data_IF_078462679729
#
_entry.id   IF_078462679729
#
_cell.length_a   1.000
_cell.length_b   1.000
_cell.length_c   1.000
_cell.angle_alpha   90.00
_cell.angle_beta   90.00
_cell.angle_gamma   90.00
#
_symmetry.space_group_name_H-M   'P 1'
#
loop_
_entity.id
_entity.type
_entity.pdbx_description
1 polymer ?
#
# COMPACT_ATOMS: atom_id res chain seq x y z
N UNK A 1 21.89 27.60 35.49
CA UNK A 1 21.41 27.36 33.65
C UNK A 1 22.07 25.75 33.31
N UNK A 2 21.35 25.05 33.42
CA UNK A 2 21.58 23.77 33.18
C UNK A 2 21.56 23.57 32.31
N UNK A 3 22.55 23.35 30.82
CA UNK A 3 22.00 23.08 29.71
C UNK A 3 21.79 21.50 29.15
N UNK A 4 20.42 21.32 29.06
CA UNK A 4 20.08 20.16 28.71
C UNK A 4 20.42 19.81 27.31
N UNK A 5 21.64 18.56 27.66
CA UNK A 5 22.18 18.41 26.32
C UNK A 5 21.18 17.44 25.20
N UNK A 6 20.66 18.22 24.19
CA UNK A 6 20.36 17.85 23.08
C UNK A 6 20.49 17.07 22.78
N UNK A 7 19.75 15.20 22.50
CA UNK A 7 20.00 13.95 22.39
C UNK A 7 19.04 13.84 20.92
N UNK A 8 19.72 13.20 19.84
CA UNK A 8 18.62 12.68 18.73
C UNK A 8 18.91 11.42 19.20
N UNK A 9 17.77 10.53 19.26
CA UNK A 9 17.79 8.98 19.36
C UNK A 9 17.17 8.44 18.28
N UNK A 10 16.56 8.76 17.42
CA UNK A 10 15.98 8.19 16.46
C UNK A 10 15.06 8.86 15.59
N UNK A 11 14.18 8.05 14.38
CA UNK A 11 13.66 8.47 13.61
C UNK A 11 12.55 6.99 13.46
N UNK A 12 11.26 7.72 12.73
CA UNK A 12 9.94 6.81 12.69
C UNK A 12 9.07 7.80 11.16
N UNK A 13 8.55 6.94 10.48
CA UNK A 13 9.03 5.60 9.80
C UNK A 13 10.77 5.52 9.57
N UNK A 14 10.99 3.88 9.35
CA UNK A 14 12.54 4.15 9.02
C UNK A 14 12.28 4.45 7.12
N UNK A 15 11.25 4.30 6.57
CA UNK A 15 11.13 4.45 5.40
C UNK A 15 10.61 5.40 4.91
N UNK A 16 10.53 6.12 3.59
CA UNK A 16 10.08 7.80 3.56
C UNK A 16 9.74 7.60 1.89
N UNK A 17 8.82 8.60 1.45
CA UNK A 17 8.62 8.73 0.09
C UNK A 17 8.75 11.07 0.28
N UNK A 18 9.24 11.22 -0.24
CA UNK A 18 9.19 12.83 -0.91
C UNK A 18 7.38 13.36 -0.78
N UNK A 19 7.52 14.31 0.51
CA UNK A 19 6.55 14.48 0.61
C UNK A 19 5.61 13.89 1.68
N UNK A 20 6.31 13.07 2.31
CA UNK A 20 5.95 11.89 3.39
C UNK A 20 6.55 12.58 4.63
N UNK A 21 6.08 12.32 5.90
CA UNK A 21 6.34 12.49 7.23
C UNK A 21 7.09 11.94 8.17
N UNK A 22 8.37 12.40 8.44
CA UNK A 22 9.53 11.79 9.38
C UNK A 22 9.27 12.40 10.56
N UNK A 23 9.67 11.78 11.58
CA UNK A 23 9.41 12.00 13.03
C UNK A 23 10.76 11.72 13.71
N UNK A 24 11.52 12.70 14.13
CA UNK A 24 12.80 12.82 14.76
C UNK A 24 12.64 12.80 15.94
N UNK A 25 13.01 11.90 16.56
CA UNK A 25 13.07 11.64 18.40
C UNK A 25 14.18 11.59 19.25
N UNK A 26 13.85 12.52 20.26
CA UNK A 26 15.22 12.42 21.63
C UNK A 26 14.64 13.16 22.49
N UNK A 27 15.39 14.11 23.49
CA UNK A 27 15.33 14.88 24.58
C UNK A 27 16.06 15.98 24.57
N UNK A 28 15.23 16.86 24.66
CA UNK A 28 15.87 18.54 24.52
C UNK A 28 15.55 19.26 23.44
N UNK A 29 15.10 18.40 22.59
CA UNK A 29 14.81 19.08 21.21
C UNK A 29 14.22 20.59 21.32
N UNK A 30 14.81 21.78 20.36
CA UNK A 30 13.86 22.91 19.63
C UNK A 30 12.37 22.38 19.62
N UNK A 31 11.88 23.24 21.02
CA UNK A 31 10.05 22.83 21.19
C UNK A 31 9.49 23.85 20.07
N UNK A 32 10.00 24.91 19.45
CA UNK A 32 9.63 25.82 18.40
C UNK A 32 10.50 25.94 17.20
N UNK A 33 9.72 25.83 16.18
CA UNK A 33 10.46 25.91 14.55
C UNK A 33 11.07 27.63 14.79
N UNK A 34 12.69 27.83 14.13
CA UNK A 34 13.11 29.06 14.60
C UNK A 34 14.22 28.85 13.32
N UNK A 35 14.80 29.70 13.00
CA UNK A 35 15.82 29.38 11.62
C UNK A 35 16.91 28.88 12.17
N UNK A 36 17.19 28.41 12.95
CA UNK A 36 18.11 27.70 13.78
C UNK A 36 17.50 26.21 14.17
N UNK A 37 16.65 25.76 13.60
CA UNK A 37 15.81 24.32 13.48
C UNK A 37 16.20 24.15 12.41
N UNK A 38 17.12 23.93 11.63
CA UNK A 38 17.35 23.46 10.34
C UNK A 38 17.63 21.57 10.49
N UNK A 39 16.37 21.27 9.68
CA UNK A 39 17.12 19.82 9.17
C UNK A 39 17.17 19.90 8.04
N UNK A 40 17.75 18.33 8.16
CA UNK A 40 18.56 18.03 6.58
C UNK A 40 18.04 16.44 6.45
N UNK A 41 17.66 16.46 5.01
CA UNK A 41 17.46 15.02 4.80
C UNK A 41 18.12 14.74 3.15
N UNK A 42 19.27 14.17 2.88
CA UNK A 42 20.41 13.70 1.68
C UNK A 42 20.49 15.05 1.38
N UNK A 43 21.05 15.48 2.41
CA UNK A 43 21.44 16.75 2.49
C UNK A 43 20.82 18.24 1.99
N UNK A 44 19.78 18.08 1.46
CA UNK A 44 18.52 18.87 1.62
C UNK A 44 17.46 19.53 2.75
N UNK A 45 17.28 20.53 2.65
CA UNK A 45 16.66 21.43 3.85
C UNK A 45 15.49 20.91 3.89
N UNK A 46 14.95 20.15 5.02
CA UNK A 46 13.93 19.75 5.44
C UNK A 46 12.54 20.87 6.42
N UNK A 47 11.41 20.56 5.80
CA UNK A 47 10.37 21.65 6.57
C UNK A 47 10.14 21.10 7.56
N UNK A 48 10.15 21.99 8.83
CA UNK A 48 9.73 21.42 9.85
C UNK A 48 8.04 21.79 9.72
N UNK A 49 7.38 20.86 10.49
CA UNK A 49 6.15 20.40 10.68
C UNK A 49 5.59 20.88 11.59
N UNK A 50 6.32 20.17 12.73
CA UNK A 50 5.54 20.24 14.20
C UNK A 50 7.13 20.15 15.29
N UNK A 51 7.29 20.73 15.93
CA UNK A 51 8.37 20.47 17.44
C UNK A 51 8.18 20.96 18.64
N UNK A 52 8.31 19.66 19.69
CA UNK A 52 8.32 19.63 20.71
C UNK A 52 9.53 19.05 21.52
N UNK A 53 9.58 19.38 22.71
CA UNK A 53 11.35 18.88 23.51
C UNK A 53 11.40 17.05 23.02
N UNK A 54 10.87 16.28 22.70
CA UNK A 54 10.80 15.00 22.70
C UNK A 54 10.50 14.64 21.07
N UNK A 55 10.30 14.87 20.23
CA UNK A 55 9.80 15.17 18.76
C UNK A 55 9.48 16.00 17.70
N UNK A 56 10.24 15.77 17.07
CA UNK A 56 10.11 16.95 15.30
C UNK A 56 9.71 16.42 14.34
N UNK A 57 8.26 16.42 13.64
CA UNK A 57 8.03 16.17 12.37
C UNK A 57 8.90 17.41 11.15
N UNK A 58 8.94 16.50 10.37
CA UNK A 58 9.44 16.92 9.24
C UNK A 58 8.85 16.55 8.00
N UNK A 59 8.65 17.24 7.17
CA UNK A 59 8.13 16.93 5.61
C UNK A 59 9.71 16.60 4.73
N UNK A 60 9.82 15.43 4.50
CA UNK A 60 10.54 14.77 3.53
C UNK A 60 10.71 15.30 2.19
N UNK A 61 11.81 16.27 1.55
CA UNK A 61 12.14 17.21 0.09
C UNK A 61 12.02 16.05 -0.61
N UNK A 62 11.55 16.65 -2.01
CA UNK A 62 11.66 16.22 -3.24
C UNK A 62 13.86 16.10 -3.41
N UNK A 63 14.13 16.89 -3.35
CA UNK A 63 15.76 16.70 -3.52
C UNK A 63 16.07 15.83 -2.59
N UNK A 64 15.75 15.53 -1.15
CA UNK A 64 16.50 13.96 -0.64
C UNK A 64 17.13 13.01 -1.11
N UNK A 65 17.25 12.77 -2.36
CA UNK A 65 17.55 11.77 -3.62
C UNK A 65 16.68 10.19 -3.27
N UNK A 66 17.67 9.07 -3.52
CA UNK A 66 16.77 7.79 -3.15
C UNK A 66 17.40 7.06 -2.38
N UNK A 67 17.10 6.01 -1.99
CA UNK A 67 18.07 4.92 -0.69
C UNK A 67 18.30 5.25 0.12
N UNK A 68 19.81 5.06 0.90
CA UNK A 68 20.39 5.84 2.16
C UNK A 68 20.35 7.28 2.36
N UNK A 69 19.76 7.76 2.81
CA UNK A 69 19.84 9.18 2.94
C UNK A 69 20.27 9.70 4.40
N UNK A 70 21.26 10.33 4.54
CA UNK A 70 21.21 11.32 5.90
C UNK A 70 20.56 11.85 6.38
N UNK A 71 19.97 11.62 7.77
CA UNK A 71 19.35 12.75 8.28
C UNK A 71 20.40 13.88 9.58
N UNK A 72 20.30 14.85 9.15
CA UNK A 72 21.16 15.96 9.90
C UNK A 72 20.01 16.75 10.64
N UNK A 73 20.36 17.27 11.79
CA UNK A 73 20.18 18.25 12.13
C UNK A 73 20.95 19.66 12.86
N UNK A 74 20.89 20.82 13.08
CA UNK A 74 21.73 22.02 13.41
C UNK A 74 22.42 21.87 14.86
N UNK A 75 21.13 21.59 15.06
CA UNK A 75 21.70 21.62 16.69
C UNK A 75 21.99 20.28 17.60
N UNK A 76 22.33 19.05 16.86
CA UNK A 76 22.80 18.35 16.96
C UNK A 76 23.73 17.82 16.15
N UNK A 77 24.89 18.32 15.94
CA UNK A 77 26.19 18.21 14.79
C UNK A 77 27.00 17.00 14.80
N UNK A 78 26.84 16.20 16.18
CA UNK A 78 27.70 15.29 15.99
C UNK A 78 26.56 13.78 15.68
N UNK A 79 25.22 13.66 16.07
CA UNK A 79 24.18 13.05 15.28
C UNK A 79 24.15 12.84 13.95
N UNK A 80 24.34 11.81 13.50
CA UNK A 80 23.68 11.40 12.00
C UNK A 80 22.89 10.34 12.11
N UNK A 81 21.81 10.49 11.30
CA UNK A 81 20.47 9.23 11.55
C UNK A 81 20.50 8.81 9.81
N UNK A 82 19.74 7.95 9.80
CA UNK A 82 19.70 7.00 8.13
C UNK A 82 17.82 7.24 8.15
N UNK A 83 17.84 7.72 6.89
CA UNK A 83 16.02 6.85 6.47
C UNK A 83 16.27 6.67 5.01
N UNK A 84 15.28 5.62 4.74
CA UNK A 84 15.49 5.16 3.44
C UNK A 84 14.10 5.70 2.72
N UNK A 85 15.14 6.38 1.42
CA UNK A 85 14.10 7.01 0.97
C UNK A 85 13.76 6.22 -0.47
N UNK A 86 11.93 5.74 -0.70
CA UNK A 86 11.90 5.15 -2.03
C UNK A 86 12.67 5.82 -3.56
N UNK A 87 12.88 4.43 -4.00
CA UNK A 87 13.69 4.76 -5.68
C UNK A 87 12.22 4.64 -6.33
N UNK A 88 12.08 6.04 -6.98
CA UNK A 88 10.73 5.25 -7.84
C UNK A 88 11.36 4.43 -9.26
N UNK A 89 10.25 3.37 -9.12
CA UNK A 89 10.45 2.35 -10.05
C UNK A 89 9.49 2.74 -11.29
N UNK A 90 8.54 3.30 -11.73
CA UNK A 90 7.91 3.05 -12.55
C UNK A 90 6.52 4.70 -11.91
N UNK A 91 7.18 5.78 -13.21
CA UNK A 91 5.90 6.56 -12.83
C UNK A 91 4.99 6.54 -13.77
N UNK A 92 3.72 7.41 -13.86
CA UNK A 92 2.80 7.64 -14.45
C UNK A 92 1.66 6.10 -14.73
N UNK A 93 1.77 5.96 -13.55
CA UNK A 93 0.19 4.87 -13.57
C UNK A 93 -0.67 5.32 -12.65
N UNK A 94 -1.64 4.66 -12.86
CA UNK A 94 -2.84 4.71 -12.35
C UNK A 94 -3.34 4.04 -11.31
N UNK A 95 -3.00 3.81 -10.09
CA UNK A 95 -2.94 2.74 -9.05
C UNK A 95 -4.80 2.95 -8.25
N UNK A 96 -5.32 1.81 -7.84
CA UNK A 96 -6.54 2.23 -7.09
C UNK A 96 -5.74 0.54 -6.17
N UNK A 97 -5.51 0.07 -6.26
CA UNK A 97 -5.19 -1.30 -5.32
C UNK A 97 -3.56 -1.67 -5.62
N UNK A 98 -3.75 -2.61 -4.39
CA UNK A 98 -1.98 -2.91 -4.76
C UNK A 98 -1.24 -3.87 -5.95
N UNK A 99 -0.47 -3.54 -6.28
CA UNK A 99 0.44 -4.43 -7.17
C UNK A 99 0.67 -6.00 -6.99
N UNK A 100 1.02 -6.82 -7.76
CA UNK A 100 1.07 -8.33 -7.26
C UNK A 100 2.44 -8.88 -7.89
N UNK A 101 3.28 -9.34 -7.52
CA UNK A 101 4.28 -9.80 -7.78
C UNK A 101 3.83 -11.97 -8.21
N UNK A 102 4.24 -11.96 -9.24
CA UNK A 102 4.00 -13.39 -9.64
C UNK A 102 5.32 -14.49 -8.95
N UNK A 103 5.45 -15.36 -9.06
CA UNK A 103 6.47 -16.76 -8.24
C UNK A 103 7.59 -16.26 -8.93
N UNK A 104 8.24 -15.92 -10.42
CA UNK A 104 8.68 -15.31 -10.79
C UNK A 104 9.65 -14.10 -10.49
N UNK A 105 8.58 -13.27 -9.57
CA UNK A 105 9.34 -12.02 -9.09
C UNK A 105 9.19 -10.92 -9.94
N UNK A 106 7.88 -10.95 -10.99
CA UNK A 106 7.07 -10.12 -12.21
C UNK A 106 6.29 -9.59 -11.39
N UNK A 107 6.34 -8.03 -11.78
CA UNK A 107 5.48 -7.48 -11.04
C UNK A 107 4.46 -6.71 -11.46
N UNK A 108 3.12 -6.62 -11.57
CA UNK A 108 1.72 -6.65 -12.42
C UNK A 108 1.23 -5.62 -11.53
N UNK A 109 0.51 -4.67 -12.30
CA UNK A 109 -0.48 -3.60 -11.48
C UNK A 109 -1.41 -3.34 -12.48
N UNK A 110 -2.41 -3.06 -12.34
CA UNK A 110 -3.83 -2.35 -12.99
C UNK A 110 -3.75 -0.93 -13.46
N UNK A 111 -4.07 -0.38 -14.37
CA UNK A 111 -4.03 1.00 -14.56
C UNK A 111 -5.49 1.28 -14.87
N UNK A 112 -6.01 1.79 -13.78
CA UNK A 112 -7.55 2.27 -14.06
C UNK A 112 -7.91 3.38 -14.68
N UNK A 113 -7.10 4.18 -15.05
CA UNK A 113 -7.69 5.04 -16.03
C UNK A 113 -8.78 6.02 -15.77
N UNK A 114 -8.98 7.13 -16.19
CA UNK A 114 -10.23 8.14 -15.86
C UNK A 114 -11.62 6.62 -16.37
N UNK A 115 -12.56 7.56 -15.09
CA UNK A 115 -13.88 6.84 -15.13
C UNK A 115 -14.65 6.65 -16.12
N UNK A 116 -14.96 5.05 -16.52
CA UNK A 116 -15.72 5.16 -17.52
C UNK A 116 -15.24 5.32 -18.97
N UNK A 117 -13.49 5.71 -19.21
CA UNK A 117 -13.31 5.77 -20.48
C UNK A 117 -11.92 4.68 -20.48
N UNK A 118 -11.94 4.24 -22.24
CA UNK A 118 -11.32 3.73 -22.59
C UNK A 118 -10.19 3.83 -22.34
N UNK A 119 -8.87 2.95 -21.47
CA UNK A 119 -7.50 3.50 -21.59
C UNK A 119 -6.30 2.28 -22.32
N UNK A 120 -5.35 2.75 -22.98
CA UNK A 120 -4.46 1.89 -24.17
C UNK A 120 -4.11 0.81 -23.49
N UNK A 121 -4.44 1.02 -21.66
CA UNK A 121 -3.25 -0.47 -20.98
C UNK A 121 -4.75 -0.68 -20.05
N UNK A 122 -4.98 -1.85 -19.48
CA UNK A 122 -5.54 -2.01 -18.41
C UNK A 122 -4.13 -2.70 -17.64
N UNK A 123 -3.61 -2.70 -17.70
CA UNK A 123 -2.36 -3.92 -16.90
C UNK A 123 -1.25 -3.80 -17.46
N UNK A 124 -0.12 -3.65 -16.62
CA UNK A 124 0.86 -3.41 -16.71
C UNK A 124 2.09 -4.87 -16.27
N UNK A 125 2.96 -5.13 -16.44
CA UNK A 125 3.82 -5.92 -16.00
C UNK A 125 5.68 -5.02 -15.55
N UNK A 126 5.90 -4.93 -14.84
CA UNK A 126 6.97 -3.75 -14.64
C UNK A 126 8.11 -4.85 -13.94
N UNK A 127 9.22 -4.37 -15.00
CA UNK A 127 10.51 -4.80 -14.40
C UNK A 127 11.38 -4.78 -13.15
N UNK A 128 12.35 -5.10 -12.94
CA UNK A 128 13.44 -4.45 -11.96
C UNK A 128 14.18 -3.14 -12.00
N UNK A 129 13.83 -2.96 -13.45
CA UNK A 129 14.76 -1.47 -14.10
C UNK A 129 13.33 -0.61 -14.31
N UNK A 130 12.24 -1.04 -13.85
CA UNK A 130 11.38 0.27 -14.30
C UNK A 130 10.75 -0.20 -15.49
N UNK A 131 11.40 -0.89 -16.65
CA UNK A 131 10.04 -0.88 -17.93
C UNK A 131 8.88 -1.33 -17.72
N UNK A 132 7.96 -0.77 -18.64
CA UNK A 132 6.64 -1.73 -18.38
C UNK A 132 6.44 -1.92 -19.78
N UNK A 133 5.81 -3.06 -19.62
CA UNK A 133 4.88 -4.25 -20.93
C UNK A 133 3.97 -3.74 -20.51
N UNK A 134 2.69 -4.06 -21.33
CA UNK A 134 1.50 -3.93 -21.77
C UNK A 134 0.67 -5.50 -22.02
N UNK A 135 0.42 -6.02 -20.49
CA UNK A 135 -0.17 -7.36 -20.70
C UNK A 135 -1.55 -7.58 -21.01
N UNK A 136 -2.86 -6.22 -20.66
CA UNK A 136 -3.68 -6.49 -21.18
C UNK A 136 -3.88 -4.87 -21.18
N UNK A 137 -5.44 -4.91 -22.65
CA UNK A 137 -5.88 -3.24 -22.55
C UNK A 137 -7.40 -4.30 -22.55
N UNK A 138 -7.95 -3.15 -22.84
CA UNK A 138 -9.72 -2.89 -23.03
C UNK A 138 -10.30 -3.31 -21.97
N UNK A 139 -9.72 -3.19 -20.63
CA UNK A 139 -10.96 -3.41 -19.08
C UNK A 139 -10.71 -2.04 -18.89
N UNK A 140 -12.42 -1.98 -19.25
CA UNK A 140 -12.55 -0.63 -18.17
C UNK A 140 -12.35 -0.68 -16.85
N UNK A 141 -11.95 0.60 -16.49
CA UNK A 141 -11.22 0.57 -15.16
C UNK A 141 -10.62 -0.33 -14.08
N UNK A 142 -9.48 -0.67 -14.92
CA UNK A 142 -9.05 -1.94 -14.04
C UNK A 142 -8.72 -1.62 -12.53
N UNK A 143 -9.00 -2.71 -11.47
CA UNK A 143 -9.20 -2.08 -10.06
C UNK A 143 -7.88 -3.33 -9.36
N UNK A 144 -8.65 -4.02 -9.22
CA UNK A 144 -7.51 -4.98 -8.55
C UNK A 144 -6.58 -5.84 -9.66
N UNK A 145 -5.73 -6.59 -9.39
CA UNK A 145 -5.02 -7.85 -10.38
C UNK A 145 -5.02 -8.85 -8.81
N UNK A 146 -4.79 -10.30 -9.21
CA UNK A 146 -4.52 -11.43 -8.45
C UNK A 146 -3.80 -12.32 -9.46
N UNK A 147 -3.03 -13.09 -8.83
CA UNK A 147 -2.22 -14.45 -9.53
C UNK A 147 -3.65 -15.70 -8.70
N UNK A 148 -3.91 -16.35 -9.51
CA UNK A 148 -4.23 -17.54 -8.90
C UNK A 148 -2.90 -18.74 -8.61
N UNK A 149 -2.95 -19.48 -7.84
CA UNK A 149 -2.44 -20.72 -7.97
C UNK A 149 -1.51 -21.85 -8.66
N UNK A 150 -2.59 -21.37 -9.96
CA UNK A 150 -1.79 -22.05 -10.68
C UNK A 150 -0.81 -20.95 -12.06
N UNK A 151 -0.75 -19.58 -11.47
CA UNK A 151 0.03 -18.76 -12.28
C UNK A 151 -0.35 -17.86 -13.56
N UNK A 152 -2.33 -17.93 -13.17
CA UNK A 152 -3.32 -17.14 -14.35
C UNK A 152 -3.37 -15.79 -13.93
N UNK A 153 -3.30 -14.82 -14.62
CA UNK A 153 -3.50 -13.17 -13.65
C UNK A 153 -5.18 -12.92 -14.20
N UNK A 154 -5.67 -12.39 -13.15
CA UNK A 154 -6.84 -11.99 -12.97
C UNK A 154 -7.15 -10.53 -12.67
N UNK A 155 -8.00 -9.97 -13.05
CA UNK A 155 -8.41 -8.33 -13.13
C UNK A 155 -9.77 -8.01 -12.69
N UNK A 156 -9.84 -7.02 -11.89
CA UNK A 156 -11.12 -6.87 -11.77
C UNK A 156 -11.90 -5.61 -12.48
N UNK A 157 -12.74 -5.48 -12.95
CA UNK A 157 -13.51 -4.04 -13.47
C UNK A 157 -14.50 -3.62 -12.44
N UNK A 158 -14.16 -2.44 -12.07
CA UNK A 158 -14.86 -1.88 -11.22
C UNK A 158 -16.04 -1.03 -12.36
N UNK A 159 -16.14 -1.05 -13.39
CA UNK A 159 -17.01 -0.44 -14.70
C UNK A 159 -18.00 -1.27 -14.63
N UNK A 160 -17.44 -2.55 -15.10
CA UNK A 160 -18.23 -3.76 -16.13
C UNK A 160 -18.82 -4.58 -14.60
N UNK A 161 -18.25 -4.71 -13.45
CA UNK A 161 -18.68 -5.34 -12.44
C UNK A 161 -18.06 -6.74 -12.74
N UNK A 162 -17.37 -7.02 -13.30
CA UNK A 162 -16.89 -8.35 -14.15
C UNK A 162 -15.22 -8.33 -13.33
N UNK A 163 -15.01 -9.87 -13.61
CA UNK A 163 -13.81 -10.19 -13.04
C UNK A 163 -13.24 -11.08 -14.57
N UNK A 164 -11.85 -10.27 -15.02
CA UNK A 164 -11.69 -11.30 -16.31
C UNK A 164 -10.54 -11.73 -16.58
N UNK A 165 -10.11 -13.02 -16.68
CA UNK A 165 -8.96 -13.61 -16.85
C UNK A 165 -8.02 -13.35 -18.02
N UNK A 166 -6.92 -12.97 -17.62
CA UNK A 166 -5.94 -12.73 -18.61
C UNK A 166 -4.54 -13.96 -18.95
N UNK A 167 -4.51 -14.17 -19.92
CA UNK A 167 -3.43 -15.31 -20.73
C UNK A 167 -2.47 -14.35 -21.36
N UNK A 168 -1.21 -15.49 -21.32
CA UNK A 168 0.00 -14.41 -21.97
C UNK A 168 0.32 -13.74 -22.66
N UNK A 169 -0.71 -14.46 -24.29
CA UNK A 169 -0.96 -13.70 -25.13
C UNK A 169 -1.70 -12.51 -25.10
N UNK A 170 -2.35 -11.74 -24.15
CA UNK A 170 -2.91 -10.56 -23.57
C UNK A 170 -4.38 -10.29 -23.98
N UNK A 171 -4.69 -11.86 -24.32
CA UNK A 171 -6.05 -12.11 -24.51
C UNK A 171 -6.59 -12.13 -23.16
N UNK A 172 -7.42 -11.77 -22.94
CA UNK A 172 -8.37 -11.93 -21.96
C UNK A 172 -9.94 -12.28 -22.39
N UNK A 173 -10.69 -12.89 -21.43
CA UNK A 173 -12.38 -13.52 -21.03
C UNK A 173 -13.02 -12.71 -19.88
N UNK A 174 -13.72 -12.79 -20.33
CA UNK A 174 -15.01 -12.67 -19.15
C UNK A 174 -15.02 -13.78 -18.18
N UNK A 175 -14.32 -13.89 -16.71
CA UNK A 175 -14.35 -14.91 -15.99
C UNK A 175 -15.55 -15.25 -14.70
N UNK A 176 -15.97 -13.93 -14.76
CA UNK A 176 -17.67 -13.81 -13.63
C UNK A 176 -17.85 -12.33 -13.96
N UNK A 177 -19.39 -12.12 -14.16
CA UNK A 177 -19.99 -10.84 -14.49
C UNK A 177 -21.05 -10.59 -13.09
N UNK A 178 -21.81 -9.61 -13.28
CA UNK A 178 -22.92 -9.12 -12.54
C UNK A 178 -22.23 -8.88 -10.82
N UNK A 179 -20.80 -8.66 -10.49
CA UNK A 179 -20.62 -8.64 -9.52
C UNK A 179 -20.28 -7.26 -8.86
N UNK A 180 -21.57 -6.20 -9.60
CA UNK A 180 -21.68 -4.92 -8.79
C UNK A 180 -20.46 -4.32 -9.04
N UNK A 181 -19.74 -3.34 -8.08
CA UNK A 181 -18.71 -2.36 -8.01
C UNK A 181 -17.74 -3.57 -7.73
N UNK A 182 -17.14 -4.22 -9.06
CA UNK A 182 -15.80 -5.32 -8.84
C UNK A 182 -14.15 -4.66 -7.98
N UNK A 183 -13.96 -4.61 -7.13
CA UNK A 183 -12.87 -4.33 -6.75
C UNK A 183 -11.69 -5.15 -6.30
N UNK A 184 -11.25 -5.77 -4.87
CA UNK A 184 -10.40 -6.00 -4.40
C UNK A 184 -10.54 -7.73 -5.05
N UNK A 185 -9.79 -8.17 -4.95
CA UNK A 185 -9.39 -10.19 -5.64
C UNK A 185 -8.36 -10.44 -4.74
N UNK A 186 -8.64 -11.95 -3.68
CA UNK A 186 -7.62 -12.80 -3.96
C UNK A 186 -8.53 -13.80 -3.71
N UNK A 187 -6.83 -14.97 -4.04
CA UNK A 187 -7.32 -16.16 -4.31
C UNK A 187 -7.04 -17.31 -3.09
N UNK A 188 -8.17 -18.01 -2.71
CA UNK A 188 -7.71 -18.78 -1.80
C UNK A 188 -6.70 -20.25 -2.16
N UNK A 189 -5.97 -21.21 -1.45
CA UNK A 189 -5.62 -21.75 -1.85
C UNK A 189 -6.49 -23.09 -2.69
N UNK A 190 -7.21 -23.47 -2.27
CA UNK A 190 -8.25 -24.21 -2.52
C UNK A 190 -8.67 -23.75 -4.30
N UNK A 191 -7.70 -22.71 -4.97
CA UNK A 191 -8.51 -21.88 -6.06
C UNK A 191 -9.73 -21.03 -6.04
N UNK A 192 -10.83 -20.64 -4.92
CA UNK A 192 -11.72 -19.93 -4.85
C UNK A 192 -11.15 -18.27 -5.00
N UNK A 193 -11.76 -17.80 -5.43
CA UNK A 193 -11.57 -16.33 -5.70
C UNK A 193 -12.50 -15.45 -5.20
N UNK A 194 -12.18 -14.76 -3.87
CA UNK A 194 -12.89 -13.54 -3.39
C UNK A 194 -12.82 -12.18 -4.21
N UNK A 195 -14.16 -11.70 -3.93
CA UNK A 195 -14.15 -10.34 -5.02
C UNK A 195 -14.93 -9.33 -3.73
N UNK A 196 -14.50 -8.32 -3.88
CA UNK A 196 -15.10 -7.45 -2.90
C UNK A 196 -15.58 -6.49 -3.80
N UNK A 197 -17.14 -6.20 -3.61
CA UNK A 197 -18.30 -5.44 -3.91
C UNK A 197 -18.00 -4.42 -3.08
N UNK A 198 -17.76 -2.61 -3.81
CA UNK A 198 -17.87 -1.71 -2.67
C UNK A 198 -19.01 -1.12 -2.22
N UNK A 199 -20.31 -1.79 -2.76
CA UNK A 199 -21.62 -1.92 -2.08
C UNK A 199 -21.35 -2.40 -0.44
N UNK A 200 -20.74 -3.24 -0.50
CA UNK A 200 -20.03 -3.98 0.92
C UNK A 200 -20.25 -5.48 0.87
N UNK A 201 -20.58 -6.07 -0.04
CA UNK A 201 -20.53 -7.53 -0.32
C UNK A 201 -19.27 -7.92 -0.85
N UNK A 202 -18.90 -9.46 -0.16
CA UNK A 202 -17.65 -9.82 -0.20
C UNK A 202 -18.73 -11.69 -1.05
N UNK A 203 -17.79 -11.29 -2.89
CA UNK A 203 -18.23 -12.76 -3.28
C UNK A 203 -17.30 -14.02 -2.94
N UNK A 204 -17.10 -14.65 -3.37
CA UNK A 204 -16.88 -16.01 -3.27
C UNK A 204 -17.27 -16.91 -4.71
N UNK A 205 -16.24 -17.43 -5.58
CA UNK A 205 -16.21 -17.57 -6.56
C UNK A 205 -15.80 -19.04 -6.52
N UNK A 206 -16.19 -20.03 -7.69
CA UNK A 206 -15.62 -21.41 -7.78
C UNK A 206 -14.53 -21.08 -8.69
N UNK A 207 -13.74 -22.51 -9.17
CA UNK A 207 -12.92 -22.08 -9.89
C UNK A 207 -13.13 -22.21 -11.58
N UNK A 208 -14.14 -22.11 -11.70
CA UNK A 208 -15.46 -21.71 -13.04
C UNK A 208 -15.64 -20.89 -13.02
N UNK A 209 -15.34 -19.73 -11.82
CA UNK A 209 -16.26 -18.38 -12.11
C UNK A 209 -17.61 -18.25 -11.55
N UNK A 210 -18.06 -19.25 -11.32
CA UNK A 210 -19.39 -19.60 -10.74
C UNK A 210 -19.68 -19.00 -9.60
N UNK A 211 -20.20 -17.92 -9.19
CA UNK A 211 -20.83 -17.20 -8.01
C UNK A 211 -21.35 -18.34 -7.26
N UNK A 212 -20.60 -18.87 -6.13
CA UNK A 212 -20.89 -19.54 -5.05
C UNK A 212 -21.84 -19.43 -3.74
N UNK A 213 -21.49 -18.06 -3.68
CA UNK A 213 -22.03 -17.23 -2.69
C UNK A 213 -21.88 -16.05 -1.87
N UNK A 214 -22.60 -15.34 -1.26
CA UNK A 214 -22.25 -14.30 -0.34
C UNK A 214 -21.61 -14.23 0.33
N UNK A 215 -20.21 -14.46 0.78
CA UNK A 215 -19.23 -15.13 1.04
C UNK A 215 -19.46 -14.43 2.49
N UNK A 216 -19.65 -12.57 3.06
CA UNK A 216 -19.53 -11.74 3.52
C UNK A 216 -20.42 -10.18 3.15
N UNK A 217 -20.98 -9.62 4.44
CA UNK A 217 -21.27 -8.15 3.93
C UNK A 217 -21.03 -7.41 4.86
N UNK A 218 -20.34 -6.50 4.34
CA UNK A 218 -19.56 -5.06 5.54
C UNK A 218 -20.17 -4.03 4.88
N UNK A 219 -19.77 -2.40 5.86
CA UNK A 219 -20.46 -1.13 5.29
C UNK A 219 -19.95 -1.14 3.85
N UNK A 220 -20.70 -0.37 2.80
CA UNK A 220 -20.28 0.38 1.85
C UNK A 220 -19.29 0.77 1.66
N UNK A 221 -17.91 0.82 1.09
CA UNK A 221 -16.95 1.39 0.67
C UNK A 221 -17.28 3.15 -0.02
N UNK A 222 -16.06 4.02 0.59
CA UNK A 222 -16.46 4.89 -0.23
C UNK A 222 -15.24 5.42 -1.30
N UNK A 223 -14.82 4.01 -1.56
CA UNK A 223 -13.50 4.24 -2.44
C UNK A 223 -13.60 2.41 -2.72
N UNK A 224 -12.58 1.45 -2.66
CA UNK A 224 -12.48 0.12 -2.66
C UNK A 224 -12.69 -0.73 -1.90
N UNK A 225 -12.89 -1.66 -1.65
CA UNK A 225 -12.89 -2.73 -1.05
C UNK A 225 -11.35 -3.33 -1.33
N UNK A 226 -9.96 -3.95 -0.73
CA UNK A 226 -8.73 -4.28 -0.47
C UNK A 226 -8.79 -5.66 -0.15
N UNK A 227 -8.21 -6.90 -0.89
CA UNK A 227 -8.55 -8.46 0.06
C UNK A 227 -7.09 -8.92 -0.27
N UNK A 228 -6.69 -9.41 0.57
CA UNK A 228 -5.17 -10.53 0.59
C UNK A 228 -5.54 -11.95 1.50
N UNK A 229 -5.29 -12.80 0.69
CA UNK A 229 -5.44 -13.99 1.55
C UNK A 229 -4.28 -14.19 2.52
N UNK A 230 -4.58 -14.38 3.86
CA UNK A 230 -3.25 -14.77 4.66
C UNK A 230 -2.68 -16.14 4.74
N UNK A 231 -1.31 -16.28 5.18
CA UNK A 231 -0.32 -17.41 5.63
C UNK A 231 -1.57 -18.61 5.56
N UNK A 232 -2.07 -18.12 7.21
CA UNK A 232 -3.25 -18.95 7.55
C UNK A 232 -4.49 -19.19 7.22
N UNK A 233 -4.38 -19.21 5.57
CA UNK A 233 -5.96 -19.64 5.28
C UNK A 233 -7.20 -18.72 5.29
N UNK A 234 -6.85 -17.56 6.08
CA UNK A 234 -7.99 -16.13 6.32
C UNK A 234 -8.09 -15.62 5.21
N UNK A 235 -8.89 -14.76 5.08
CA UNK A 235 -9.21 -13.54 4.11
C UNK A 235 -9.28 -12.42 4.60
N UNK A 236 -8.35 -11.76 5.01
CA UNK A 236 -7.90 -9.85 5.25
C UNK A 236 -8.53 -9.17 3.97
N UNK A 237 -9.50 -8.19 4.61
CA UNK A 237 -10.84 -7.07 4.01
C UNK A 237 -10.16 -5.89 4.92
N UNK A 238 -9.91 -4.36 3.90
CA UNK A 238 -10.16 -3.06 4.07
C UNK A 238 -10.61 -2.45 3.47
N UNK A 239 -11.42 -1.28 3.73
CA UNK A 239 -11.63 -0.31 2.99
C UNK A 239 -12.58 0.71 3.30
N UNK A 240 -12.85 1.97 3.25
CA UNK A 240 -12.72 3.38 3.75
C UNK A 240 -14.30 3.41 3.28
N UNK A 241 -14.84 3.53 4.64
CA UNK A 241 -16.27 3.92 4.86
C UNK A 241 -16.36 5.47 4.87
N UNK A 242 -17.71 5.65 5.71
CA UNK A 242 -17.74 6.72 5.96
C UNK A 242 -17.49 7.10 7.26
N UNK A 243 -17.40 6.28 7.98
CA UNK A 243 -16.59 6.43 9.58
C UNK A 243 -15.94 7.71 9.79
N UNK A 244 -15.57 7.76 10.86
CA UNK A 244 -14.35 8.42 11.40
C UNK A 244 -13.39 7.49 11.24
N UNK A 245 -13.35 5.91 11.71
CA UNK A 245 -12.33 5.18 11.79
C UNK A 245 -12.80 4.01 11.12
N UNK A 246 -12.27 3.65 10.66
CA UNK A 246 -12.55 2.12 9.48
C UNK A 246 -11.55 0.66 10.16
N UNK A 247 -12.17 -0.28 9.81
CA UNK A 247 -11.44 -1.95 10.37
C UNK A 247 -10.54 -2.51 9.17
N UNK A 248 -9.92 -3.10 10.31
CA UNK A 248 -9.23 -4.56 9.27
C UNK A 248 -9.76 -5.52 9.75
N UNK A 249 -10.30 -6.58 8.62
CA UNK A 249 -11.01 -7.64 9.13
C UNK A 249 -10.43 -9.14 8.37
N UNK A 250 -10.36 -9.79 9.52
CA UNK A 250 -10.27 -11.11 9.17
C UNK A 250 -11.24 -12.46 9.27
N UNK A 251 -11.93 -12.99 8.12
CA UNK A 251 -12.78 -13.72 7.99
C UNK A 251 -12.19 -15.47 8.09
N UNK A 252 -12.66 -16.19 8.99
CA UNK A 252 -12.85 -17.75 8.38
C UNK A 252 -13.51 -18.24 7.42
N UNK A 253 -13.13 -18.93 7.01
CA UNK A 253 -14.01 -19.85 5.62
C UNK A 253 -14.82 -19.94 5.77
N UNK A 254 -15.93 -19.68 6.74
CA UNK A 254 -17.38 -19.83 6.91
C UNK A 254 -17.87 -18.48 6.42
N UNK A 255 -16.84 -17.04 6.42
CA UNK A 255 -17.69 -15.67 6.34
C UNK A 255 -18.07 -14.85 8.10
N UNK A 256 -17.12 -15.71 9.08
CA UNK A 256 -17.47 -14.78 10.38
C UNK A 256 -16.13 -14.13 10.16
N UNK A 257 -16.29 -13.06 11.15
CA UNK A 257 -15.00 -12.44 10.87
C UNK A 257 -15.03 -11.88 12.37
N UNK A 258 -13.44 -11.62 12.60
CA UNK A 258 -13.34 -10.52 13.53
C UNK A 258 -12.20 -9.32 13.03
N UNK A 259 -12.36 -8.24 14.20
CA UNK A 259 -11.86 -6.85 13.80
C UNK A 259 -10.29 -6.66 14.71
N UNK A 260 -9.23 -6.95 13.44
CA UNK A 260 -7.73 -6.67 14.04
C UNK A 260 -7.32 -5.50 14.52
N UNK A 261 -7.94 -4.36 13.48
CA UNK A 261 -7.50 -2.78 13.99
C UNK A 261 -8.78 -2.24 13.53
N UNK A 262 -9.18 -1.18 14.58
CA UNK A 262 -10.49 0.00 14.19
C UNK A 262 -9.79 1.00 14.19
N UNK A 263 -8.85 1.17 13.83
CA UNK A 263 -7.91 2.84 14.27
C UNK A 263 -7.74 3.19 12.96
N UNK A 264 -7.77 3.01 11.64
CA UNK A 264 -7.10 2.95 10.87
C UNK A 264 -8.43 4.51 10.07
N UNK A 265 -7.84 5.34 9.56
CA UNK A 265 -8.37 6.40 9.11
C UNK A 265 -9.13 6.43 7.85
N UNK A 266 -8.41 5.94 6.84
CA UNK A 266 -8.67 5.62 5.75
C UNK A 266 -7.62 4.11 5.17
N UNK A 267 -8.31 2.77 5.65
CA UNK A 267 -7.41 1.77 5.08
C UNK A 267 -7.85 1.53 3.30
N UNK A 268 -6.39 1.23 3.03
CA UNK A 268 -6.39 0.63 1.61
C UNK A 268 -5.73 -0.33 1.61
N UNK A 269 -4.83 -0.53 0.45
CA UNK A 269 -4.40 -2.24 0.06
C UNK A 269 -3.73 -2.58 1.38
N UNK A 270 -3.61 -3.87 0.84
CA UNK A 270 -3.26 -4.76 1.85
C UNK A 270 -2.40 -5.85 1.64
N UNK A 271 -1.03 -6.22 1.72
CA UNK A 271 -0.26 -7.69 1.59
C UNK A 271 0.22 -7.93 2.83
N UNK A 272 0.97 -9.26 2.71
CA UNK A 272 1.52 -10.59 4.16
C UNK A 272 3.31 -10.22 2.89
N UNK A 273 4.03 -9.78 4.20
CA UNK A 273 5.69 -9.71 4.19
C UNK A 273 5.90 -11.42 4.05
N UNK A 274 7.24 -11.99 3.43
CA UNK A 274 7.41 -13.05 3.53
C UNK A 274 7.69 -14.29 4.79
N UNK A 275 7.37 -13.18 5.49
CA UNK A 275 7.33 -13.56 7.39
C UNK A 275 6.13 -13.52 7.97
N UNK A 276 5.21 -13.56 7.10
CA UNK A 276 3.53 -13.76 7.12
C UNK A 276 3.02 -12.46 7.83
N UNK A 277 3.54 -11.62 8.14
CA UNK A 277 2.98 -10.24 8.71
C UNK A 277 2.21 -9.48 7.79
N UNK A 278 0.88 -9.20 8.35
CA UNK A 278 0.40 -7.91 7.52
C UNK A 278 0.53 -6.74 7.61
N UNK A 279 0.72 -6.13 6.41
CA UNK A 279 1.16 -4.72 6.23
C UNK A 279 -0.37 -4.26 5.19
N UNK A 280 -0.75 -2.71 6.00
CA UNK A 280 -1.88 -2.24 5.46
C UNK A 280 -1.34 -0.48 4.99
N UNK A 281 -1.98 -0.14 4.02
CA UNK A 281 -1.83 1.04 4.25
C UNK A 281 -2.89 1.69 4.30
N UNK A 282 -2.55 3.16 5.06
CA UNK A 282 -3.21 4.23 5.71
C UNK A 282 -3.07 5.48 4.18
N UNK A 283 -4.24 5.82 3.44
CA UNK A 283 -4.12 6.94 2.67
C UNK A 283 -4.90 8.10 3.89
N UNK A 284 -4.84 8.32 4.64
CA UNK A 284 -5.82 9.65 5.48
C UNK A 284 -4.31 10.81 5.61
N UNK A 285 -4.78 12.25 4.82
CA UNK A 285 -3.40 13.06 4.75
C UNK A 285 -3.37 13.47 6.19
N UNK A 286 -2.14 13.74 6.12
CA UNK A 286 -1.15 14.42 6.98
C UNK A 286 -0.63 12.49 7.85
N UNK A 287 -1.20 11.82 7.87
CA UNK A 287 -0.73 10.50 8.58
C UNK A 287 -0.59 9.35 7.42
N UNK A 288 -0.65 9.97 5.97
CA UNK A 288 -0.63 8.30 5.13
C UNK A 288 1.19 7.81 5.29
N UNK A 289 1.07 6.23 5.32
CA UNK A 289 1.46 5.44 5.93
C UNK A 289 1.47 4.34 5.14
N UNK A 290 2.42 3.15 5.12
CA UNK A 290 2.15 2.16 5.27
C UNK A 290 2.73 1.83 6.86
N UNK A 291 1.77 0.74 7.22
CA UNK A 291 1.78 0.19 8.43
C UNK A 291 1.75 -1.32 8.40
N UNK A 292 2.93 -2.15 9.21
CA UNK A 292 3.42 -3.50 9.59
C UNK A 292 2.14 -3.80 11.13
N UNK A 293 1.31 -4.77 10.94
CA UNK A 293 0.93 -5.11 12.06
C UNK A 293 1.04 -6.53 12.68
N UNK A 294 2.05 -6.33 13.46
CA UNK A 294 2.32 -7.33 13.75
C UNK A 294 1.25 -8.39 14.82
N UNK A 295 0.70 -9.84 14.78
CA UNK A 295 0.20 -10.18 15.49
C UNK A 295 0.16 -10.18 16.99
N UNK A 296 -0.67 -9.29 17.59
CA UNK A 296 -0.17 -9.41 19.55
C UNK A 296 0.33 -7.75 20.16
N UNK A 297 1.04 -7.39 19.07
CA UNK A 297 1.81 -6.15 18.45
C UNK A 297 0.81 -4.59 18.42
N UNK A 298 1.48 -3.84 18.83
CA UNK A 298 1.36 -2.48 18.09
C UNK A 298 1.56 -2.16 16.46
N UNK A 299 0.29 -1.95 16.47
CA UNK A 299 0.75 -1.60 14.60
C UNK A 299 2.18 -0.29 14.70
N UNK A 300 3.03 -0.22 13.54
CA UNK A 300 3.99 0.46 13.20
C UNK A 300 4.25 0.91 11.87
N UNK A 301 4.49 2.14 11.95
CA UNK A 301 4.81 2.70 10.33
C UNK A 301 6.17 2.04 10.24
N UNK A 302 6.00 2.00 8.61
CA UNK A 302 7.18 0.98 7.71
C UNK A 302 7.62 2.14 6.93
N UNK A 303 6.56 3.13 6.57
CA UNK A 303 7.14 4.15 4.91
C UNK A 303 6.08 4.89 5.42
N UNK A 304 6.38 6.24 5.19
CA UNK A 304 5.49 7.55 5.41
C UNK A 304 5.48 8.06 3.64
N UNK A 305 4.48 8.56 3.34
CA UNK A 305 4.46 9.02 1.47
C UNK A 305 2.90 9.70 1.38
N UNK A 306 2.58 10.75 0.58
CA UNK A 306 1.54 11.18 -0.22
C UNK A 306 1.06 10.10 -0.81
N UNK A 307 -0.15 10.27 -0.74
CA UNK A 307 -0.67 9.33 -2.05
C UNK A 307 -0.66 7.54 -2.21
N UNK A 308 -0.33 6.93 -1.21
CA UNK A 308 -0.66 5.68 -1.07
C UNK A 308 -1.63 5.07 -1.33
N UNK A 309 -1.32 4.08 -2.11
CA UNK A 309 -2.89 3.13 -2.53
C UNK A 309 -2.78 1.88 -2.01
N UNK A 310 -1.29 1.62 -2.34
CA UNK A 310 -1.08 -0.11 -2.25
C UNK A 310 0.45 -0.28 -1.79
N UNK A 311 0.67 -1.78 -1.40
CA UNK A 311 1.90 -2.70 -0.87
C UNK A 311 1.83 -3.80 -1.51
N UNK A 312 3.76 -4.34 -1.65
CA UNK A 312 3.33 -5.59 -2.41
C UNK A 312 5.00 -6.02 -2.21
N UNK A 313 4.83 -7.37 -1.73
CA UNK A 313 6.14 -8.41 -1.54
C UNK A 313 6.63 -9.02 -2.62
N UNK A 314 7.78 -9.19 -2.65
CA UNK A 314 8.48 -10.19 -3.87
C UNK A 314 9.13 -11.38 -3.17
N UNK A 315 9.45 -12.57 -4.18
CA UNK A 315 10.04 -13.98 -3.60
C UNK A 315 10.89 -13.80 -2.89
N UNK A 316 11.73 -12.98 -3.66
CA UNK A 316 13.44 -12.45 -3.67
C UNK A 316 13.52 -11.11 -2.44
N UNK A 317 12.38 -11.05 -1.66
CA UNK A 317 12.32 -10.19 -0.64
C UNK A 317 12.50 -8.37 -1.44
N UNK A 318 11.76 -8.00 -2.38
CA UNK A 318 11.24 -7.07 -2.91
C UNK A 318 10.30 -6.68 -1.82
N UNK A 319 10.21 -5.15 -1.45
CA UNK A 319 9.30 -4.70 -1.80
C UNK A 319 9.02 -3.62 -2.10
N UNK A 320 7.82 -3.24 -2.79
CA UNK A 320 7.52 -2.07 -3.77
C UNK A 320 5.83 -1.65 -2.83
N UNK A 321 6.23 -0.18 -2.75
CA UNK A 321 4.67 0.79 -2.44
C UNK A 321 4.42 1.59 -3.74
N UNK A 322 2.79 1.72 -3.80
CA UNK A 322 2.19 2.12 -4.81
C UNK A 322 1.28 3.41 -4.15
N UNK A 323 2.03 4.44 -4.52
CA UNK A 323 1.17 5.90 -4.85
C UNK A 323 -0.32 5.42 -5.99
N UNK A 324 -0.77 6.87 -6.46
CA UNK A 324 -2.17 6.83 -7.18
C UNK A 324 -1.13 6.66 -8.52
N UNK A 325 -0.11 7.56 -8.82
CA UNK A 325 0.41 7.40 -9.95
C UNK A 325 2.15 7.13 -9.86
N UNK A 326 2.67 6.23 -8.93
CA UNK A 326 4.03 5.78 -9.25
C UNK A 326 3.85 4.33 -8.29
N UNK A 327 5.40 3.76 -8.73
CA UNK A 327 5.25 2.90 -8.01
C UNK A 327 7.14 2.84 -7.46
N UNK A 328 7.08 2.78 -6.02
CA UNK A 328 8.91 2.59 -5.09
C UNK A 328 9.17 1.53 -4.85
N UNK A 329 10.28 1.23 -4.49
CA UNK A 329 10.98 0.27 -4.21
C UNK A 329 11.63 0.68 -3.14
N UNK A 330 11.64 0.09 -2.42
CA UNK A 330 12.74 -0.03 -1.24
C UNK A 330 13.61 -1.27 -1.10
N UNK A 331 15.21 -0.83 -1.24
CA UNK A 331 16.28 -2.09 -0.99
C UNK A 331 17.34 -1.04 0.05
N UNK A 332 17.53 -1.69 1.21
CA UNK A 332 16.68 -3.15 1.93
C UNK A 332 14.93 -2.76 2.17
N UNK A 333 13.99 -3.34 2.30
CA UNK A 333 13.21 -3.23 3.37
C UNK A 333 13.73 -2.53 4.77
N UNK A 334 12.56 -1.14 4.95
CA UNK A 334 13.36 -0.31 5.80
C UNK A 334 12.29 -1.17 7.22
#
# INVERSE_FOLDING_TARGET
MTFTSVTLTGIDPPGVLAGGRLWLRGAGLPAMPSPDTVVSIGGAPARVLFAAPDRIAVEVPDAAGSGRAPVRAAWSPGATLFVEVGEPLALGMHHVDSPVFDREGRLYSAFSGPRGQESPVSVYRVDGTGAREIVADGILNATSVAISPGGTLFVSSRYDGAVYRVFDDGRREAFAVDLGVACGLAFAPDGSLFVGDRTGTIHRLGTDGARTETFATLPPSVAAYHLAMGPDDMLYVTGPTLATHDAVYRFDASGRHEVLDHTFGRPQGLAFDPHGVLHVVEALAGVSAVYRLPAGAARRAVVSGPGLVGVAFGPAREFVVATVDALFRFSPMP
#
